data_IF_875477503261
#
_entry.id   IF_875477503261
#
_cell.length_a   1.000
_cell.length_b   1.000
_cell.length_c   1.000
_cell.angle_alpha   90.00
_cell.angle_beta   90.00
_cell.angle_gamma   90.00
#
_symmetry.space_group_name_H-M   'P 1'
#
loop_
_entity.id
_entity.type
_entity.pdbx_description
1 polymer ?
#
# COMPACT_ATOMS: atom_id res chain seq x y z
N UNK A 1 7.74 -61.40 -7.54
CA UNK A 1 7.06 -60.36 -8.41
C UNK A 1 6.70 -59.64 -7.92
N UNK A 2 5.15 -59.98 -6.90
CA UNK A 2 4.82 -58.79 -5.85
C UNK A 2 5.73 -58.00 -5.33
N UNK A 3 6.65 -58.13 -4.68
CA UNK A 3 7.82 -57.69 -3.78
C UNK A 3 8.87 -56.39 -4.25
N UNK A 4 8.55 -56.52 -6.22
CA UNK A 4 9.44 -55.29 -6.65
C UNK A 4 8.21 -54.49 -7.34
N UNK A 5 7.19 -54.60 -7.42
CA UNK A 5 6.20 -54.35 -8.13
C UNK A 5 5.40 -53.21 -6.95
N UNK A 6 5.62 -53.46 -5.38
CA UNK A 6 5.50 -52.85 -4.64
C UNK A 6 6.40 -51.35 -4.09
N UNK A 7 7.98 -52.15 -4.26
CA UNK A 7 8.80 -51.02 -4.23
C UNK A 7 9.06 -49.91 -5.19
N UNK A 8 8.55 -50.49 -6.46
CA UNK A 8 8.74 -49.11 -7.58
C UNK A 8 7.15 -48.55 -7.70
N UNK A 9 6.26 -48.68 -7.01
CA UNK A 9 4.93 -47.91 -6.80
C UNK A 9 5.68 -46.88 -5.76
N UNK A 10 6.08 -47.60 -4.75
CA UNK A 10 6.75 -46.60 -3.66
C UNK A 10 7.73 -45.54 -4.08
N UNK A 11 8.44 -45.77 -4.53
CA UNK A 11 9.28 -45.02 -5.46
C UNK A 11 9.00 -44.26 -6.17
N UNK A 12 8.37 -44.43 -6.67
CA UNK A 12 7.46 -43.19 -7.89
C UNK A 12 6.22 -42.65 -7.11
N UNK A 13 5.98 -42.52 -5.83
CA UNK A 13 4.94 -41.38 -5.13
C UNK A 13 5.63 -40.79 -4.37
N UNK A 14 6.57 -41.30 -4.06
CA UNK A 14 7.54 -40.61 -3.03
C UNK A 14 8.46 -39.33 -3.97
N UNK A 15 9.08 -40.07 -5.34
CA UNK A 15 9.39 -39.05 -6.11
C UNK A 15 8.08 -37.76 -6.48
N UNK A 16 7.01 -38.38 -6.69
CA UNK A 16 5.73 -36.96 -6.95
C UNK A 16 5.54 -36.24 -5.70
N UNK A 17 5.63 -36.80 -4.57
CA UNK A 17 5.39 -36.12 -3.22
C UNK A 17 6.79 -35.11 -3.04
N UNK A 18 7.84 -35.58 -3.64
CA UNK A 18 9.06 -34.39 -3.32
C UNK A 18 9.09 -33.59 -4.33
N UNK A 19 8.64 -33.76 -5.87
CA UNK A 19 7.92 -32.92 -6.73
C UNK A 19 7.12 -31.68 -6.44
N UNK A 20 5.82 -32.17 -5.49
CA UNK A 20 5.08 -31.56 -5.43
C UNK A 20 5.64 -30.92 -4.29
N UNK A 21 6.19 -30.74 -3.68
CA UNK A 21 7.32 -29.96 -2.35
C UNK A 21 7.58 -28.93 -2.71
N UNK A 22 8.38 -29.44 -3.72
CA UNK A 22 9.44 -28.33 -4.48
C UNK A 22 8.74 -27.52 -5.31
N UNK A 23 7.90 -27.90 -6.48
CA UNK A 23 6.51 -26.92 -6.61
C UNK A 23 5.84 -25.86 -5.88
N UNK A 24 5.64 -26.37 -4.60
CA UNK A 24 4.66 -25.99 -3.15
C UNK A 24 5.68 -24.46 -2.99
N UNK A 25 7.08 -25.02 -2.80
CA UNK A 25 8.49 -24.20 -2.20
C UNK A 25 8.40 -23.23 -3.15
N UNK A 26 8.40 -23.10 -4.42
CA UNK A 26 8.59 -22.41 -5.50
C UNK A 26 7.40 -20.94 -5.41
N UNK A 27 6.34 -22.09 -5.64
CA UNK A 27 4.71 -21.27 -5.39
C UNK A 27 4.88 -20.22 -4.61
N UNK A 28 5.21 -20.53 -3.24
CA UNK A 28 5.22 -20.02 -1.88
C UNK A 28 6.23 -18.87 -2.09
N UNK A 29 7.17 -18.78 -2.63
CA UNK A 29 8.22 -18.05 -2.70
C UNK A 29 8.07 -16.90 -3.70
N UNK A 30 7.38 -17.47 -4.33
CA UNK A 30 6.72 -16.54 -5.73
C UNK A 30 5.47 -15.27 -5.16
N UNK A 31 4.74 -16.17 -4.46
CA UNK A 31 3.52 -15.25 -3.39
C UNK A 31 3.90 -14.40 -2.24
N UNK A 32 5.53 -15.07 -1.75
CA UNK A 32 5.91 -14.15 -0.98
C UNK A 32 6.40 -12.41 -1.55
N UNK A 33 7.12 -13.20 -2.81
CA UNK A 33 7.33 -11.46 -3.03
C UNK A 33 6.35 -10.74 -4.25
N UNK A 34 5.57 -11.69 -4.50
CA UNK A 34 3.84 -10.67 -4.87
C UNK A 34 3.39 -10.32 -3.57
N UNK A 35 3.39 -10.74 -2.71
CA UNK A 35 3.14 -9.78 -1.75
C UNK A 35 3.46 -8.76 -1.10
N UNK A 36 4.97 -8.88 -1.21
CA UNK A 36 6.10 -7.86 -0.91
C UNK A 36 5.81 -6.93 -1.89
N UNK A 37 6.17 -6.85 -3.17
CA UNK A 37 5.77 -5.88 -4.20
C UNK A 37 4.56 -5.04 -4.20
N UNK A 38 3.08 -5.99 -3.60
CA UNK A 38 2.02 -5.80 -4.23
C UNK A 38 1.76 -4.75 -2.60
N UNK A 39 2.61 -5.03 -1.45
CA UNK A 39 3.22 -4.09 -0.03
C UNK A 39 3.47 -2.81 -0.77
N UNK A 40 4.56 -2.64 -1.30
CA UNK A 40 5.57 -1.93 -1.78
C UNK A 40 4.86 -0.56 -2.67
N UNK A 41 3.55 -1.35 -3.86
CA UNK A 41 2.94 -1.03 -4.34
C UNK A 41 1.76 0.57 -3.76
N UNK A 42 1.51 -0.41 -2.81
CA UNK A 42 -0.12 0.52 -2.23
C UNK A 42 0.73 0.89 -0.99
N UNK A 43 1.85 0.78 -0.09
CA UNK A 43 2.48 1.72 -0.07
C UNK A 43 3.05 2.85 -0.80
N UNK A 44 3.34 3.32 -1.43
CA UNK A 44 3.84 4.36 -2.64
C UNK A 44 2.46 4.71 -3.05
N UNK A 45 1.44 4.65 -3.39
CA UNK A 45 -0.12 5.21 -3.50
C UNK A 45 -0.50 5.38 -2.68
N UNK A 46 -0.72 5.06 -1.43
CA UNK A 46 -0.85 5.79 -0.04
C UNK A 46 0.31 6.91 -0.04
N UNK A 47 1.04 6.99 0.46
CA UNK A 47 1.87 8.13 0.41
C UNK A 47 2.05 9.47 -0.78
N UNK A 48 1.47 9.21 -1.94
CA UNK A 48 1.69 9.84 -2.79
C UNK A 48 -0.22 10.51 -2.37
N UNK A 49 -1.17 9.55 -2.26
CA UNK A 49 -2.26 9.91 -2.09
C UNK A 49 -2.62 11.39 -0.83
N UNK A 50 -2.12 10.82 0.35
CA UNK A 50 -1.47 11.63 1.52
C UNK A 50 -0.84 12.75 1.21
N UNK A 51 0.32 12.82 0.63
CA UNK A 51 1.09 13.88 0.21
C UNK A 51 0.13 15.11 -0.92
N UNK A 52 -1.02 14.38 -1.77
CA UNK A 52 -1.90 15.06 -2.54
C UNK A 52 -3.26 15.85 -0.75
N UNK A 53 -3.53 15.12 -0.53
CA UNK A 53 -4.17 15.30 0.75
C UNK A 53 -3.57 16.30 1.76
N UNK A 54 -2.20 16.20 1.67
CA UNK A 54 -1.68 16.73 3.15
C UNK A 54 -1.65 18.83 2.12
N UNK A 55 -0.85 18.59 0.72
CA UNK A 55 -0.74 19.60 0.39
C UNK A 55 -2.40 20.56 0.37
N UNK A 56 -3.11 19.92 -0.08
CA UNK A 56 -4.98 20.79 -0.43
C UNK A 56 -5.33 21.19 0.87
N UNK A 57 -5.38 20.38 1.91
CA UNK A 57 -5.62 20.61 3.82
C UNK A 57 -4.44 22.28 4.00
N UNK A 58 -3.31 22.42 3.13
CA UNK A 58 -2.06 23.48 3.79
C UNK A 58 -2.76 24.87 2.76
N UNK A 59 -3.40 24.23 1.45
CA UNK A 59 -3.75 25.37 0.39
C UNK A 59 -5.08 25.86 1.23
N UNK A 60 -6.05 25.30 1.42
CA UNK A 60 -7.43 25.59 2.52
C UNK A 60 -6.68 26.47 3.65
N UNK A 61 -6.19 26.09 4.66
CA UNK A 61 -5.55 26.48 5.53
C UNK A 61 -4.68 28.03 5.61
N UNK A 62 -4.20 28.00 4.20
CA UNK A 62 -3.76 29.48 3.39
C UNK A 62 -4.95 30.39 3.09
N UNK A 63 -5.72 29.72 2.43
CA UNK A 63 -6.66 30.13 1.80
C UNK A 63 -7.92 30.88 3.27
N UNK A 64 -8.01 30.33 3.92
CA UNK A 64 -8.78 30.51 5.55
C UNK A 64 -8.20 32.14 6.51
N UNK A 65 -6.70 32.08 5.97
CA UNK A 65 -5.81 32.74 6.65
C UNK A 65 -6.01 33.69 6.07
N UNK A 66 -6.03 33.79 4.63
CA UNK A 66 -5.82 35.21 3.95
C UNK A 66 -7.55 35.87 4.14
N UNK A 67 -8.29 35.09 4.12
CA UNK A 67 -9.97 35.64 4.36
C UNK A 67 -10.42 36.27 6.08
N UNK A 68 -9.24 35.58 6.91
CA UNK A 68 -9.71 36.14 8.39
C UNK A 68 -9.02 37.40 8.35
N UNK A 69 -7.67 37.83 7.82
CA UNK A 69 -6.66 39.06 8.02
C UNK A 69 -7.87 39.88 6.96
N UNK A 70 -8.45 39.91 5.82
CA UNK A 70 -9.05 40.59 5.23
C UNK A 70 -10.36 41.09 5.57
N UNK A 71 -10.86 39.69 6.63
CA UNK A 71 -11.91 40.74 7.49
C UNK A 71 -11.26 41.35 8.88
N UNK A 72 -10.07 41.45 9.07
CA UNK A 72 -9.95 42.10 9.96
C UNK A 72 -9.39 44.00 9.69
N UNK A 73 -9.09 43.46 8.31
CA UNK A 73 -8.21 44.69 7.97
C UNK A 73 -9.61 45.85 7.51
N UNK A 74 -11.27 45.08 7.16
CA UNK A 74 -12.10 45.84 6.59
C UNK A 74 -12.68 46.27 7.95
N UNK A 75 -12.49 45.73 9.25
CA UNK A 75 -13.11 46.30 9.93
C UNK A 75 -12.45 46.94 10.98
N UNK A 76 -11.08 47.30 10.64
CA UNK A 76 -10.30 48.32 11.02
C UNK A 76 -10.62 49.62 10.13
N UNK A 77 -10.76 49.56 8.60
CA UNK A 77 -11.17 50.43 8.32
C UNK A 77 -12.54 51.30 8.39
N UNK A 78 -13.47 50.28 8.74
CA UNK A 78 -14.84 50.48 9.31
C UNK A 78 -14.75 51.48 10.79
N UNK A 79 -13.82 50.97 11.33
CA UNK A 79 -14.13 51.90 12.76
C UNK A 79 -13.14 53.09 12.43
N UNK A 80 -12.24 53.28 11.83
CA UNK A 80 -11.55 54.24 11.85
C UNK A 80 -12.20 55.39 10.84
N UNK A 81 -13.52 54.72 9.81
CA UNK A 81 -14.09 55.66 8.93
C UNK A 81 -15.63 56.28 9.68
N UNK A 82 -15.56 55.32 11.38
CA UNK A 82 -16.65 55.67 12.44
C UNK A 82 -16.07 57.44 12.81
N UNK A 83 -14.81 57.42 13.04
CA UNK A 83 -14.34 58.58 13.84
C UNK A 83 -14.38 59.72 13.20
#
# INVERSE_FOLDING_TARGET
MRKIALFAAASAAALTLAACSEATEDSAEATADEAVADAETNMEAIEAETDEAIADVTAEADEAAAEVEAAAENETTAEAAAD
#
